data_IF_515592602979
#
_entry.id   IF_515592602979
#
_cell.length_a   1.000
_cell.length_b   1.000
_cell.length_c   1.000
_cell.angle_alpha   90.00
_cell.angle_beta   90.00
_cell.angle_gamma   90.00
#
_symmetry.space_group_name_H-M   'P 1'
#
loop_
_entity.id
_entity.type
_entity.pdbx_description
1 polymer ?
#
# COMPACT_ATOMS: atom_id res chain seq x y z
N UNK A 1 10.46 -13.95 19.18
CA UNK A 1 10.75 -12.80 18.26
C UNK A 1 9.74 -13.31 18.12
N UNK A 2 8.70 -12.06 18.27
CA UNK A 2 7.14 -12.14 17.72
C UNK A 2 7.55 -11.68 16.18
N UNK A 3 6.82 -12.35 15.27
CA UNK A 3 6.80 -11.64 14.05
C UNK A 3 5.68 -10.69 13.74
N UNK A 4 5.75 -9.69 13.20
CA UNK A 4 4.70 -8.77 13.16
C UNK A 4 4.16 -8.94 11.54
N UNK A 5 2.64 -8.47 11.28
CA UNK A 5 1.74 -9.02 10.07
C UNK A 5 2.86 -8.20 8.98
N UNK A 6 2.97 -9.11 7.70
CA UNK A 6 3.68 -8.37 6.59
C UNK A 6 2.72 -7.68 5.43
N UNK A 7 3.29 -6.40 4.87
CA UNK A 7 2.72 -6.46 4.01
C UNK A 7 1.97 -7.27 2.79
N UNK A 8 0.72 -7.88 2.30
CA UNK A 8 1.08 -8.60 1.24
C UNK A 8 0.53 -10.05 2.41
N UNK A 9 0.76 -10.34 3.65
CA UNK A 9 0.01 -11.58 4.06
C UNK A 9 -1.46 -12.11 3.49
N UNK A 10 -1.60 -13.04 3.65
CA UNK A 10 -3.10 -13.42 3.67
C UNK A 10 -3.28 -14.32 4.62
N UNK A 11 -4.05 -13.69 5.80
CA UNK A 11 -4.61 -13.89 7.13
C UNK A 11 -6.32 -14.57 7.12
N UNK A 12 -6.75 -16.28 7.56
CA UNK A 12 -8.05 -16.22 7.54
C UNK A 12 -8.42 -15.73 9.17
N UNK A 13 -9.56 -15.45 9.07
CA UNK A 13 -10.46 -15.11 10.42
C UNK A 13 -10.64 -16.11 10.84
N UNK A 14 -11.30 -16.65 12.17
CA UNK A 14 -11.85 -17.93 12.98
C UNK A 14 -13.76 -18.17 12.08
N UNK A 15 -14.04 -17.25 11.36
CA UNK A 15 -14.97 -18.05 10.73
C UNK A 15 -14.83 -18.10 9.18
N UNK A 16 -13.71 -17.94 8.86
CA UNK A 16 -13.61 -18.47 7.98
C UNK A 16 -13.41 -17.57 6.35
N UNK A 17 -13.22 -16.26 6.63
CA UNK A 17 -13.42 -15.28 5.65
C UNK A 17 -11.52 -14.95 5.53
N UNK A 18 -11.02 -14.51 4.36
CA UNK A 18 -9.60 -14.07 4.35
C UNK A 18 -9.51 -12.08 4.12
N UNK A 19 -8.32 -12.08 4.37
CA UNK A 19 -8.24 -10.66 4.63
C UNK A 19 -6.55 -11.11 4.10
N UNK A 20 -6.04 -9.64 3.34
CA UNK A 20 -4.91 -9.03 2.89
C UNK A 20 -4.39 -8.10 3.56
N UNK A 21 -3.00 -8.28 3.98
CA UNK A 21 -2.49 -7.41 4.95
C UNK A 21 -2.29 -6.10 3.80
N UNK A 22 -2.55 -5.10 4.20
CA UNK A 22 -2.14 -3.57 3.47
C UNK A 22 -0.50 -3.22 4.31
N UNK A 23 -0.75 -2.80 5.17
CA UNK A 23 0.48 -2.25 6.59
C UNK A 23 0.32 -2.65 7.63
N UNK A 24 1.75 -2.54 8.70
CA UNK A 24 1.37 -2.05 9.52
C UNK A 24 1.41 -0.95 10.34
N UNK A 25 1.56 -0.33 11.47
CA UNK A 25 1.55 0.94 11.64
C UNK A 25 1.97 1.08 13.49
N UNK A 26 2.92 1.78 13.90
CA UNK A 26 3.53 1.81 14.81
C UNK A 26 2.84 3.35 15.64
N UNK A 27 2.11 3.13 16.53
CA UNK A 27 1.73 4.58 17.52
C UNK A 27 2.77 5.00 18.02
N UNK A 28 3.03 6.56 17.90
CA UNK A 28 3.86 7.09 18.85
C UNK A 28 4.16 6.96 20.24
N UNK A 29 5.43 6.86 20.71
CA UNK A 29 5.92 6.26 21.89
C UNK A 29 5.19 6.91 23.14
N UNK A 30 4.50 8.09 23.07
CA UNK A 30 3.79 8.67 23.95
C UNK A 30 2.41 8.47 24.07
N UNK A 31 1.72 7.72 23.10
CA UNK A 31 0.38 6.72 23.13
C UNK A 31 0.55 5.29 23.38
N UNK A 32 2.14 4.58 23.04
CA UNK A 32 2.14 3.84 23.40
C UNK A 32 2.58 3.69 25.14
N UNK A 33 3.00 4.53 25.62
CA UNK A 33 2.75 4.50 27.40
C UNK A 33 1.61 4.39 28.21
N UNK A 34 0.43 5.02 27.16
CA UNK A 34 -0.67 5.13 27.96
C UNK A 34 -1.49 4.59 27.80
N UNK A 35 -1.83 3.69 26.56
CA UNK A 35 -1.98 2.90 25.67
C UNK A 35 -1.83 1.59 25.25
N UNK A 36 -0.56 0.63 25.55
CA UNK A 36 0.30 0.03 25.37
C UNK A 36 -0.54 -1.18 24.12
N UNK A 37 -2.25 -1.55 24.17
CA UNK A 37 -2.60 -2.39 23.45
C UNK A 37 -3.20 -1.73 22.03
N UNK A 38 -3.13 -0.44 21.48
CA UNK A 38 -3.24 0.39 20.82
C UNK A 38 -2.10 0.85 20.30
N UNK A 39 -0.76 0.27 20.95
CA UNK A 39 0.56 0.84 20.55
C UNK A 39 0.85 0.33 19.08
N UNK A 40 0.25 -0.42 18.10
CA UNK A 40 0.49 -1.37 16.97
C UNK A 40 -0.81 -1.76 16.10
N UNK A 41 -1.13 -1.26 14.83
CA UNK A 41 -1.99 -1.21 14.21
C UNK A 41 -1.97 -1.97 13.22
N UNK A 42 -2.78 -3.09 12.74
CA UNK A 42 -2.59 -3.46 11.33
C UNK A 42 -4.09 -3.18 10.71
N UNK A 43 -3.55 -2.84 9.46
CA UNK A 43 -4.70 -2.34 8.12
C UNK A 43 -4.71 -3.36 7.35
N UNK A 44 -5.56 -3.85 6.91
CA UNK A 44 -6.16 -5.16 6.04
C UNK A 44 -6.98 -4.77 5.44
N UNK A 45 -7.02 -5.70 3.68
CA UNK A 45 -8.68 -5.84 3.09
C UNK A 45 -8.97 -6.56 3.19
N UNK A 46 -10.69 -7.06 3.42
CA UNK A 46 -11.24 -8.21 3.11
C UNK A 46 -11.21 -8.61 1.52
N UNK A 47 -10.81 -9.93 1.14
CA UNK A 47 -10.78 -10.21 0.10
C UNK A 47 -12.26 -10.82 -0.36
N UNK A 48 -13.11 -10.70 0.10
CA UNK A 48 -14.68 -10.83 -0.35
C UNK A 48 -14.79 -9.73 -1.28
N UNK A 49 -14.95 -8.13 -0.85
CA UNK A 49 -15.74 -7.15 -1.06
C UNK A 49 -14.53 -6.08 -1.20
N UNK A 50 -13.34 -6.28 -1.03
CA UNK A 50 -12.48 -5.41 -0.77
C UNK A 50 -12.14 -4.03 0.28
N UNK A 51 -13.19 -4.23 1.26
CA UNK A 51 -13.02 -3.31 2.22
C UNK A 51 -12.08 -3.20 2.74
N UNK A 52 -11.19 -1.87 3.16
CA UNK A 52 -10.19 -1.84 4.08
C UNK A 52 -10.92 -1.72 5.68
N UNK A 53 -10.06 -2.30 6.40
CA UNK A 53 -10.50 -2.05 8.17
C UNK A 53 -9.13 -1.97 8.98
N UNK A 54 -9.31 -1.23 9.86
CA UNK A 54 -7.84 -1.45 11.01
C UNK A 54 -8.30 -1.94 12.20
N UNK A 55 -7.60 -2.81 12.82
CA UNK A 55 -7.59 -3.10 14.26
C UNK A 55 -6.46 -3.16 14.77
N UNK A 56 -6.21 -3.18 15.94
CA UNK A 56 -5.13 -3.63 16.88
C UNK A 56 -4.18 -4.91 16.57
N UNK A 57 -3.11 -4.69 17.33
CA UNK A 57 -2.27 -6.17 16.51
C UNK A 57 -2.68 -7.28 17.84
N UNK A 58 -2.97 -7.09 19.14
CA UNK A 58 -3.50 -8.15 19.80
C UNK A 58 -4.97 -8.69 19.30
N UNK A 59 -5.38 -7.94 19.34
CA UNK A 59 -6.75 -8.26 18.99
C UNK A 59 -6.61 -8.99 17.28
N UNK A 60 -6.11 -8.55 16.03
CA UNK A 60 -5.67 -9.25 14.95
C UNK A 60 -5.23 -10.81 15.11
N UNK A 61 -4.13 -10.75 16.09
CA UNK A 61 -3.61 -12.02 16.21
C UNK A 61 -4.58 -12.96 16.67
N UNK A 62 -5.22 -12.88 17.57
CA UNK A 62 -6.23 -13.40 18.34
C UNK A 62 -7.26 -13.92 17.24
N UNK A 63 -7.69 -13.55 16.41
CA UNK A 63 -8.71 -13.87 15.81
C UNK A 63 -8.45 -14.50 14.24
N UNK A 64 -7.46 -14.13 13.70
CA UNK A 64 -6.90 -14.53 12.80
C UNK A 64 -5.82 -15.03 12.59
N UNK A 65 -5.73 -16.53 11.68
CA UNK A 65 -4.43 -16.83 11.81
C UNK A 65 -3.73 -17.08 10.16
N UNK A 66 -2.80 -16.72 9.90
CA UNK A 66 -1.15 -16.70 8.77
C UNK A 66 -1.85 -17.91 7.69
N UNK A 67 -2.00 -17.63 6.99
CA UNK A 67 -2.75 -18.74 5.53
C UNK A 67 -1.12 -19.07 4.40
N UNK A 68 -0.91 -17.64 4.22
CA UNK A 68 0.28 -17.53 3.24
C UNK A 68 0.97 -16.57 3.84
N UNK A 69 2.46 -16.88 3.89
CA UNK A 69 3.51 -15.40 3.94
C UNK A 69 3.48 -14.50 2.68
N UNK A 70 4.15 -13.84 3.12
CA UNK A 70 3.79 -12.79 2.25
C UNK A 70 4.34 -12.75 0.69
N UNK A 71 4.21 -12.66 -0.51
CA UNK A 71 4.75 -12.99 -1.54
C UNK A 71 6.16 -12.42 -1.48
N UNK A 72 6.82 -13.35 -1.75
CA UNK A 72 8.97 -12.92 -1.67
C UNK A 72 8.62 -12.05 -2.53
N UNK A 73 8.80 -10.97 -2.53
CA UNK A 73 9.41 -10.26 -3.11
C UNK A 73 10.39 -10.40 -3.96
N UNK A 74 10.65 -11.19 -5.23
CA UNK A 74 11.84 -11.94 -5.81
C UNK A 74 12.36 -10.54 -5.97
N UNK A 75 13.47 -10.27 -5.45
CA UNK A 75 14.65 -9.59 -5.76
C UNK A 75 15.39 -9.99 -7.20
N UNK A 76 14.59 -9.51 -8.21
CA UNK A 76 15.43 -9.82 -9.37
C UNK A 76 16.69 -9.89 -9.07
N UNK A 77 17.69 -10.79 -9.35
CA UNK A 77 19.11 -10.25 -9.37
C UNK A 77 19.33 -9.05 -10.42
N UNK A 78 19.96 -7.63 -10.10
CA UNK A 78 20.45 -6.87 -11.04
C UNK A 78 21.49 -7.23 -11.49
N UNK A 79 21.75 -8.08 -12.63
CA UNK A 79 22.82 -8.38 -13.34
C UNK A 79 22.59 -8.67 -14.98
N UNK A 80 22.72 -7.29 -15.47
CA UNK A 80 22.64 -7.49 -16.69
C UNK A 80 21.79 -5.77 -17.01
N UNK A 81 22.87 -5.40 -17.84
CA UNK A 81 22.46 -4.21 -18.76
C UNK A 81 21.29 -4.38 -19.82
N UNK A 82 20.66 -3.07 -19.07
CA UNK A 82 19.12 -2.96 -20.65
C UNK A 82 18.17 -2.86 -20.02
N UNK A 83 17.63 -1.30 -20.53
CA UNK A 83 16.06 -0.73 -20.71
C UNK A 83 15.44 -1.75 -20.50
N UNK A 84 14.01 -0.53 -19.43
CA UNK A 84 12.93 -0.59 -19.30
C UNK A 84 11.85 -1.44 -19.31
N UNK A 85 11.60 -2.53 -18.63
CA UNK A 85 10.31 -3.42 -18.51
C UNK A 85 8.67 -2.86 -17.52
N UNK A 86 8.22 -2.08 -18.43
CA UNK A 86 6.69 -1.90 -17.80
C UNK A 86 5.86 -3.11 -18.13
N UNK A 87 5.73 -3.99 -16.84
CA UNK A 87 4.70 -5.41 -17.22
C UNK A 87 5.23 -6.01 -18.45
N UNK A 88 5.92 -7.63 -17.84
CA UNK A 88 5.77 -8.72 -18.88
C UNK A 88 4.77 -8.66 -19.47
N UNK A 89 4.22 -8.11 -20.78
CA UNK A 89 3.20 -8.32 -21.44
C UNK A 89 3.45 -9.81 -22.36
N UNK A 90 2.28 -10.21 -22.82
CA UNK A 90 2.41 -11.83 -23.73
C UNK A 90 2.53 -10.85 -24.92
N UNK A 91 3.29 -10.88 -25.88
CA UNK A 91 3.75 -10.81 -27.31
C UNK A 91 2.59 -10.07 -28.28
N UNK A 92 1.56 -10.92 -28.18
CA UNK A 92 0.38 -10.31 -29.06
C UNK A 92 -0.53 -9.04 -27.77
N UNK A 93 -0.37 -9.22 -26.87
CA UNK A 93 -0.68 -7.75 -26.24
C UNK A 93 -0.50 -6.37 -26.53
N UNK A 94 -1.53 -5.90 -27.46
CA UNK A 94 -1.50 -4.16 -28.24
C UNK A 94 -1.42 -3.45 -26.64
N UNK A 95 -0.47 -2.53 -26.23
CA UNK A 95 -0.99 -1.59 -24.87
C UNK A 95 -0.34 -0.31 -25.71
N UNK A 96 -1.24 1.47 -25.59
CA UNK A 96 -0.92 2.77 -25.67
C UNK A 96 -0.22 2.84 -24.44
N UNK A 97 1.10 3.36 -24.57
CA UNK A 97 1.54 4.24 -23.59
C UNK A 97 1.26 5.54 -23.85
N UNK A 98 -0.18 6.29 -22.53
CA UNK A 98 -0.48 7.24 -22.33
C UNK A 98 1.08 7.89 -21.94
N UNK A 99 1.45 9.14 -23.01
CA UNK A 99 2.64 9.97 -23.01
C UNK A 99 2.24 10.97 -21.62
N UNK A 100 3.31 10.87 -21.06
CA UNK A 100 3.24 12.19 -20.01
C UNK A 100 3.39 13.45 -20.75
N UNK A 101 2.29 14.56 -19.96
CA UNK A 101 2.48 16.03 -20.78
C UNK A 101 3.91 16.73 -20.24
N UNK A 102 4.14 17.24 -21.88
CA UNK A 102 5.49 17.45 -21.85
C UNK A 102 5.75 18.62 -21.00
N UNK A 103 6.76 18.80 -19.87
CA UNK A 103 6.92 20.05 -19.15
C UNK A 103 7.24 20.90 -20.03
N UNK A 104 6.01 21.93 -20.12
CA UNK A 104 6.51 23.29 -20.67
C UNK A 104 6.56 24.50 -19.47
N UNK A 105 7.89 25.20 -19.53
CA UNK A 105 8.05 25.90 -19.02
C UNK A 105 7.19 27.13 -18.37
N UNK A 106 7.32 28.11 -17.48
CA UNK A 106 6.11 28.86 -16.90
C UNK A 106 5.56 30.30 -17.81
N UNK A 107 4.16 30.54 -18.06
CA UNK A 107 3.92 31.55 -18.29
C UNK A 107 4.48 32.80 -17.64
N UNK A 108 4.68 33.82 -18.31
CA UNK A 108 5.13 34.97 -18.06
C UNK A 108 3.92 35.62 -17.31
N UNK A 109 4.41 36.56 -16.29
CA UNK A 109 3.23 37.43 -15.43
C UNK A 109 2.74 38.25 -16.27
N UNK A 110 1.55 38.16 -16.71
CA UNK A 110 0.51 38.52 -17.44
C UNK A 110 0.33 39.83 -16.47
N UNK A 111 0.82 41.36 -16.70
CA UNK A 111 0.55 42.35 -15.69
C UNK A 111 -0.91 42.91 -16.07
N UNK A 112 -2.13 41.67 -16.15
CA UNK A 112 -3.39 42.05 -16.79
C UNK A 112 -4.88 41.92 -15.57
N UNK A 113 -4.47 41.93 -14.52
CA UNK A 113 -5.47 41.78 -13.45
C UNK A 113 -6.04 43.03 -13.27
N UNK A 114 -7.40 43.25 -14.34
CA UNK A 114 -8.32 44.46 -14.17
C UNK A 114 -9.22 43.45 -12.72
N UNK A 115 -9.43 44.26 -11.90
CA UNK A 115 -10.16 45.02 -11.16
C UNK A 115 -11.39 44.70 -10.79
N UNK A 116 -11.23 44.35 -9.17
CA UNK A 116 -12.80 44.88 -8.60
C UNK A 116 -13.89 44.47 -8.58
N UNK A 117 -14.35 43.31 -8.15
CA UNK A 117 -16.10 43.49 -7.39
C UNK A 117 -15.91 42.71 -6.85
N UNK A 118 -15.78 42.97 -5.35
CA UNK A 118 -16.75 42.63 -4.39
C UNK A 118 -17.11 42.10 -3.34
#
# INVERSE_FOLDING_TARGET
>A
MREYPQSGERWQHSQGWTVTILRFTDAPASVASVNPEFSHEVLYRYDSDGQVTSSPLAWFQENYTRLAGAPHRLTALTGGSGGFSPFNLHPTVKYERWRERAAQQPAEPDDGHYSKFL
#
